data_IF_165876652379
#
_entry.id   IF_165876652379
#
_cell.length_a   1.000
_cell.length_b   1.000
_cell.length_c   1.000
_cell.angle_alpha   90.00
_cell.angle_beta   90.00
_cell.angle_gamma   90.00
#
_symmetry.space_group_name_H-M   'P 1'
#
loop_
_entity.id
_entity.type
_entity.pdbx_description
1 polymer ?
#
# COMPACT_ATOMS: atom_id res chain seq x y z
N UNK A 1 15.54 -4.98 -35.85
CA UNK A 1 14.77 -5.00 -34.38
C UNK A 1 15.40 -5.91 -33.92
N UNK A 2 16.05 -5.68 -33.01
CA UNK A 2 16.06 -6.96 -32.20
C UNK A 2 14.89 -7.78 -31.63
N UNK A 3 15.22 -9.71 -31.44
CA UNK A 3 14.19 -10.08 -30.85
C UNK A 3 13.65 -10.35 -29.48
N UNK A 4 12.65 -9.91 -29.40
CA UNK A 4 11.99 -9.67 -27.77
C UNK A 4 12.45 -10.68 -26.83
N UNK A 5 12.58 -11.81 -27.35
CA UNK A 5 13.29 -12.76 -26.43
C UNK A 5 14.66 -12.35 -25.87
N UNK A 6 15.75 -11.63 -27.04
CA UNK A 6 16.89 -11.29 -26.49
C UNK A 6 16.94 -10.29 -25.95
N UNK A 7 15.82 -9.22 -26.01
CA UNK A 7 15.46 -7.97 -24.93
C UNK A 7 15.71 -8.84 -23.13
N UNK A 8 14.69 -9.41 -23.43
CA UNK A 8 14.10 -10.15 -22.00
C UNK A 8 15.23 -10.67 -21.50
N UNK A 9 16.19 -11.49 -22.08
CA UNK A 9 17.39 -12.75 -21.55
C UNK A 9 18.90 -11.29 -21.23
N UNK A 10 18.74 -9.96 -22.17
CA UNK A 10 19.73 -8.76 -21.60
C UNK A 10 19.34 -8.42 -20.20
N UNK A 11 18.07 -8.11 -20.04
CA UNK A 11 17.26 -7.38 -18.72
C UNK A 11 17.04 -8.55 -17.47
N UNK A 12 17.22 -10.00 -17.79
CA UNK A 12 17.39 -10.91 -16.96
C UNK A 12 18.98 -10.59 -16.42
N UNK A 13 20.01 -10.97 -17.21
CA UNK A 13 21.13 -10.88 -17.04
C UNK A 13 22.02 -10.19 -16.64
N UNK A 14 21.05 -8.58 -16.35
CA UNK A 14 22.10 -7.53 -15.95
C UNK A 14 20.98 -7.10 -14.66
N UNK A 15 20.04 -7.67 -14.20
CA UNK A 15 19.23 -7.85 -12.82
C UNK A 15 18.38 -6.47 -13.28
N UNK A 16 17.67 -6.10 -14.60
CA UNK A 16 17.07 -5.28 -14.62
C UNK A 16 15.49 -5.62 -14.46
N UNK A 17 15.05 -7.08 -14.44
CA UNK A 17 13.78 -7.51 -14.14
C UNK A 17 14.03 -7.62 -12.24
N UNK A 18 15.20 -8.25 -11.86
CA UNK A 18 15.26 -8.51 -10.47
C UNK A 18 14.84 -6.70 -10.10
N UNK A 19 15.54 -5.36 -10.38
CA UNK A 19 14.96 -4.46 -10.07
C UNK A 19 13.72 -3.42 -10.34
N UNK A 20 13.30 -4.20 -11.36
CA UNK A 20 11.39 -3.97 -11.72
C UNK A 20 10.66 -4.68 -11.15
N UNK A 21 11.05 -5.76 -10.19
CA UNK A 21 10.48 -6.51 -9.52
C UNK A 21 10.76 -5.68 -8.27
N UNK A 22 11.81 -5.15 -7.22
CA UNK A 22 11.70 -4.66 -5.90
C UNK A 22 10.87 -3.40 -6.31
N UNK A 23 10.95 -2.65 -7.18
CA UNK A 23 10.42 -1.26 -7.19
C UNK A 23 8.79 -1.10 -7.31
N UNK A 24 8.48 -2.51 -8.23
CA UNK A 24 6.98 -2.95 -8.10
C UNK A 24 6.44 -3.17 -6.71
N UNK A 25 7.24 -4.13 -6.01
CA UNK A 25 6.55 -4.35 -4.76
C UNK A 25 6.95 -3.15 -3.73
N UNK A 26 7.87 -2.82 -3.81
CA UNK A 26 7.86 -1.37 -2.83
C UNK A 26 6.38 -0.03 -3.14
N UNK A 27 6.80 0.09 -4.30
CA UNK A 27 5.51 0.43 -4.33
C UNK A 27 4.02 0.00 -4.13
N UNK A 28 3.53 -1.09 -4.53
CA UNK A 28 2.58 -1.84 -4.06
C UNK A 28 2.21 -1.76 -2.14
N UNK A 29 3.44 -1.69 -1.55
CA UNK A 29 3.43 -1.55 0.19
C UNK A 29 3.41 -0.41 0.25
N UNK A 30 3.70 0.78 -0.69
CA UNK A 30 2.72 2.39 -0.12
C UNK A 30 1.46 2.05 -0.27
N UNK A 31 0.84 1.83 -1.61
CA UNK A 31 -0.74 1.74 -1.70
C UNK A 31 -1.33 0.88 -0.41
N UNK A 32 -1.22 0.45 0.09
CA UNK A 32 -1.47 -0.70 1.32
C UNK A 32 -1.30 0.41 1.98
N UNK A 33 -0.31 0.89 2.14
CA UNK A 33 -0.41 1.47 4.11
C UNK A 33 -0.83 2.62 3.69
N UNK A 34 -0.90 3.75 2.09
CA UNK A 34 -2.00 4.56 2.04
C UNK A 34 -3.58 4.24 2.51
N UNK A 35 -3.81 3.03 2.10
CA UNK A 35 -5.27 2.42 2.33
C UNK A 35 -5.30 2.52 4.16
N UNK A 36 -4.66 1.67 4.60
CA UNK A 36 -4.75 1.15 5.60
C UNK A 36 -4.91 2.76 6.92
N UNK A 37 -4.56 3.73 5.93
CA UNK A 37 -4.35 5.30 6.76
C UNK A 37 -6.16 5.60 6.54
N UNK A 38 -6.43 5.59 5.35
CA UNK A 38 -7.68 6.09 5.11
C UNK A 38 -8.71 5.20 5.80
N UNK A 39 -8.33 4.12 5.92
CA UNK A 39 -9.59 3.47 6.44
C UNK A 39 -9.47 3.56 8.31
N UNK A 40 -8.19 3.74 8.63
CA UNK A 40 -8.01 4.38 10.14
C UNK A 40 -8.79 5.71 10.25
N UNK A 41 -8.64 6.47 9.29
CA UNK A 41 -9.28 8.40 9.52
C UNK A 41 -10.63 7.78 8.83
N UNK A 42 -11.32 6.68 8.42
CA UNK A 42 -12.91 6.37 8.66
C UNK A 42 -13.47 5.88 9.72
N UNK A 43 -12.77 5.54 10.81
CA UNK A 43 -12.80 4.51 11.32
C UNK A 43 -12.73 5.64 12.86
N UNK A 44 -12.37 6.64 12.62
CA UNK A 44 -11.67 7.91 13.43
C UNK A 44 -13.09 8.14 13.73
N UNK A 45 -13.62 8.46 12.69
CA UNK A 45 -15.65 9.62 12.36
C UNK A 45 -16.44 8.82 12.21
N UNK A 46 -16.41 7.48 12.31
CA UNK A 46 -17.36 6.53 12.68
C UNK A 46 -17.76 6.25 13.85
N UNK A 47 -16.77 6.64 14.77
CA UNK A 47 -16.63 6.15 15.98
C UNK A 47 -17.44 7.53 17.07
N UNK A 48 -17.64 8.84 15.99
CA UNK A 48 -18.28 10.30 16.52
C UNK A 48 -19.43 10.05 15.49
N UNK A 49 -19.96 9.00 14.86
CA UNK A 49 -21.18 8.56 14.42
C UNK A 49 -20.69 9.89 13.16
N UNK A 50 -19.69 10.07 12.38
CA UNK A 50 -19.41 10.95 11.17
C UNK A 50 -19.22 10.17 9.96
N UNK A 51 -19.67 10.80 8.73
CA UNK A 51 -19.16 9.67 7.70
C UNK A 51 -18.05 10.68 6.98
N UNK A 52 -16.90 10.01 6.67
CA UNK A 52 -15.85 10.79 5.60
C UNK A 52 -16.70 11.51 4.10
N UNK A 53 -17.64 11.16 4.32
CA UNK A 53 -18.56 11.17 3.25
C UNK A 53 -17.85 10.79 1.40
N UNK A 54 -18.34 11.61 0.55
CA UNK A 54 -17.43 11.68 -0.67
C UNK A 54 -16.06 11.48 -0.79
N UNK A 55 -14.64 11.56 -0.04
CA UNK A 55 -13.70 10.89 0.39
C UNK A 55 -13.95 9.24 0.48
N UNK A 56 -14.81 8.39 0.75
CA UNK A 56 -14.42 6.81 1.33
C UNK A 56 -15.50 6.46 0.31
N UNK A 57 -16.14 7.08 -0.83
CA UNK A 57 -16.38 6.57 -2.36
C UNK A 57 -15.50 6.79 -3.25
N UNK A 58 -15.31 7.70 -3.04
CA UNK A 58 -13.70 7.84 -3.89
C UNK A 58 -13.04 7.33 -3.72
N UNK A 59 -12.05 6.82 -2.28
CA UNK A 59 -11.42 6.18 -2.39
C UNK A 59 -11.80 4.91 -2.50
N UNK A 60 -12.89 4.33 -2.13
CA UNK A 60 -13.35 2.71 -2.69
C UNK A 60 -13.56 2.43 -4.03
N UNK A 61 -13.30 3.89 -5.19
CA UNK A 61 -13.42 3.22 -6.41
C UNK A 61 -11.65 3.25 -6.67
N UNK A 62 -11.31 3.71 -6.22
CA UNK A 62 -9.95 4.10 -6.49
C UNK A 62 -9.04 2.57 -5.90
N UNK A 63 -9.61 2.07 -5.13
CA UNK A 63 -9.23 0.81 -4.61
C UNK A 63 -9.38 -0.48 -5.72
N UNK A 64 -10.51 -0.33 -6.20
CA UNK A 64 -11.46 -1.31 -7.42
C UNK A 64 -10.10 -0.88 -8.24
N UNK A 65 -9.82 0.11 -9.00
CA UNK A 65 -9.23 0.50 -10.13
C UNK A 65 -7.54 -0.41 -9.80
N UNK A 66 -7.01 -0.20 -8.53
CA UNK A 66 -5.76 -0.52 -8.07
C UNK A 66 -5.66 -2.02 -7.92
N UNK A 67 -6.78 -2.74 -7.58
CA UNK A 67 -6.94 -4.23 -8.11
C UNK A 67 -6.95 -4.50 -9.24
N UNK A 68 -7.15 -3.67 -10.17
CA UNK A 68 -7.23 -4.12 -11.25
C UNK A 68 -5.77 -3.93 -11.93
N UNK A 69 -4.87 -2.95 -11.44
CA UNK A 69 -3.51 -2.82 -11.33
C UNK A 69 -2.92 -3.66 -10.53
N UNK A 70 -3.42 -4.33 -10.03
CA UNK A 70 -2.75 -5.51 -8.84
C UNK A 70 -2.54 -6.59 -9.61
N UNK A 71 -3.86 -7.03 -9.94
CA UNK A 71 -3.76 -8.19 -11.02
C UNK A 71 -3.18 -8.08 -12.12
N UNK A 72 -2.91 -6.79 -12.96
CA UNK A 72 -1.76 -6.64 -13.90
C UNK A 72 -0.43 -6.63 -14.09
N UNK A 73 -0.30 -6.23 -12.71
CA UNK A 73 1.65 -6.30 -11.63
C UNK A 73 1.55 -7.60 -10.85
N UNK A 74 0.97 -8.65 -10.81
CA UNK A 74 1.00 -9.65 -10.68
C UNK A 74 1.44 -10.84 -11.84
N UNK A 75 1.10 -10.16 -12.73
CA UNK A 75 1.30 -10.85 -14.19
C UNK A 75 2.81 -10.52 -14.48
N UNK A 76 3.87 -9.63 -14.32
CA UNK A 76 4.60 -9.07 -13.99
C UNK A 76 5.49 -9.51 -13.31
N UNK A 77 5.56 -9.68 -11.94
CA UNK A 77 6.14 -9.99 -11.23
C UNK A 77 5.95 -11.76 -10.68
N UNK A 78 7.02 -12.21 -11.45
CA UNK A 78 7.19 -13.84 -11.92
C UNK A 78 8.22 -14.85 -10.62
N UNK A 79 8.27 -13.90 -9.82
CA UNK A 79 9.36 -14.59 -8.53
C UNK A 79 8.60 -14.72 -7.58
N UNK A 80 8.63 -16.61 -7.45
CA UNK A 80 7.65 -16.96 -6.29
C UNK A 80 8.67 -16.62 -4.88
N UNK A 81 9.95 -16.39 -4.83
CA UNK A 81 10.53 -15.97 -3.74
C UNK A 81 10.24 -14.78 -3.04
N UNK A 82 9.42 -13.44 -3.59
CA UNK A 82 8.62 -12.49 -3.05
C UNK A 82 7.66 -12.73 -2.29
N UNK A 83 6.79 -14.00 -2.38
CA UNK A 83 5.51 -13.99 -2.05
C UNK A 83 5.56 -14.53 -0.25
N UNK A 84 6.51 -14.18 0.67
CA UNK A 84 6.60 -14.91 1.54
C UNK A 84 7.16 -13.75 3.25
N UNK A 85 6.68 -12.30 2.65
CA UNK A 85 7.53 -11.65 3.86
C UNK A 85 6.67 -10.41 3.76
N UNK A 86 5.48 -10.38 2.80
CA UNK A 86 4.94 -8.95 2.71
C UNK A 86 4.02 -8.63 3.73
N UNK A 87 3.47 -9.63 4.46
CA UNK A 87 2.69 -9.35 5.73
C UNK A 87 4.19 -8.20 6.52
N UNK A 88 5.21 -9.18 7.26
CA UNK A 88 6.56 -8.53 7.71
C UNK A 88 7.02 -7.51 7.25
N UNK A 89 7.14 -6.94 6.24
CA UNK A 89 7.63 -6.31 5.41
C UNK A 89 6.54 -5.12 5.57
N UNK A 90 5.01 -5.27 5.34
CA UNK A 90 4.25 -3.85 5.60
C UNK A 90 3.64 -3.67 6.49
N UNK A 91 4.37 -4.35 7.76
CA UNK A 91 4.34 -4.33 9.38
C UNK A 91 5.33 -3.20 9.78
N UNK A 92 6.94 -3.83 9.10
CA UNK A 92 8.11 -3.12 9.20
C UNK A 92 8.20 -1.37 8.92
N UNK A 93 7.29 -1.34 7.74
CA UNK A 93 6.84 -0.30 6.68
C UNK A 93 6.13 0.46 7.36
N UNK A 94 4.70 0.04 8.10
CA UNK A 94 4.16 1.04 8.69
C UNK A 94 4.62 1.46 10.01
N UNK A 95 5.52 0.89 10.73
CA UNK A 95 5.85 1.20 11.99
C UNK A 95 7.16 2.73 11.83
N UNK A 96 7.95 2.28 10.88
CA UNK A 96 8.56 3.07 10.44
C UNK A 96 8.06 4.61 9.68
N UNK A 97 6.87 4.20 8.79
CA UNK A 97 6.72 5.38 8.57
C UNK A 97 5.69 5.99 9.12
N UNK A 98 5.00 5.43 9.80
CA UNK A 98 4.46 5.87 11.08
C UNK A 98 4.96 6.96 12.32
N UNK A 99 6.21 6.04 12.38
CA UNK A 99 6.98 6.91 13.57
C UNK A 99 7.74 8.45 12.71
N UNK A 100 8.00 8.06 11.19
CA UNK A 100 8.04 9.27 10.46
C UNK A 100 7.04 10.55 10.48
N UNK A 101 5.91 9.90 10.32
CA UNK A 101 4.59 10.89 9.95
C UNK A 101 4.42 11.27 10.93
N UNK A 102 4.45 10.72 12.30
CA UNK A 102 4.19 11.32 13.86
C UNK A 102 2.62 10.78 13.80
N UNK A 103 2.13 9.65 12.96
CA UNK A 103 0.93 9.25 13.07
C UNK A 103 1.32 8.01 14.82
N UNK A 104 0.41 8.50 15.98
CA UNK A 104 0.88 7.23 17.08
C UNK A 104 0.12 5.62 16.58
N UNK A 105 0.61 5.20 16.67
CA UNK A 105 0.09 3.19 16.42
C UNK A 105 -1.44 3.35 17.72
N UNK A 106 -1.66 4.01 18.24
CA UNK A 106 -2.97 3.54 19.19
C UNK A 106 -3.27 5.41 19.47
N UNK A 107 -4.06 5.56 19.27
CA UNK A 107 -4.95 6.64 19.40
C UNK A 107 -6.76 6.82 20.01
N UNK A 108 -6.34 7.55 21.31
CA UNK A 108 -7.74 7.12 21.98
C UNK A 108 -8.52 8.49 22.17
N UNK A 109 -9.70 9.17 21.98
CA UNK A 109 -10.40 10.63 22.05
C UNK A 109 -9.67 11.13 23.23
N UNK A 110 -9.49 12.46 23.18
CA UNK A 110 -9.40 13.20 24.58
C UNK A 110 -10.78 13.01 24.71
N UNK A 111 -10.76 13.10 26.31
CA UNK A 111 -11.99 12.96 27.32
C UNK A 111 -12.44 14.58 27.55
N UNK A 112 -13.62 14.83 27.20
CA UNK A 112 -14.06 16.57 27.02
C UNK A 112 -14.94 16.29 28.68
N UNK A 113 -14.09 16.81 29.52
CA UNK A 113 -14.80 16.79 30.50
C UNK A 113 -16.40 17.80 30.36
N UNK A 114 -17.75 17.72 29.73
CA UNK A 114 -18.58 18.16 29.81
C UNK A 114 -18.99 19.68 30.71
N UNK A 115 -18.44 19.90 31.76
CA UNK A 115 -18.67 19.85 32.52
C UNK A 115 -17.48 21.54 33.13
N UNK A 116 -17.46 22.08 32.52
CA UNK A 116 -16.95 23.92 32.57
C UNK A 116 -17.92 25.16 32.02
#
# INVERSE_FOLDING_TARGET
MRPKQDLINIAINDGSMDRMNMLLSAAHLLNCEANNLIEEASDVMIAKGLLLGNLKKLHNDFVKCADRYFNEFASLVTTDKCKMDMFDDLQGFDESFRKWAKVPIEWHPRILDENK
#
